data_IF_946004363752
#
_entry.id   IF_946004363752
#
_cell.length_a   1.000
_cell.length_b   1.000
_cell.length_c   1.000
_cell.angle_alpha   90.00
_cell.angle_beta   90.00
_cell.angle_gamma   90.00
#
_symmetry.space_group_name_H-M   'P 1'
#
loop_
_entity.id
_entity.type
_entity.pdbx_description
1 polymer ?
#
# COMPACT_ATOMS: atom_id res chain seq x y z
N UNK A 1 0.40 -2.08 16.48
CA UNK A 1 -0.06 -1.99 15.06
C UNK A 1 -1.35 -2.89 14.61
N UNK A 2 -1.10 -4.11 15.24
CA UNK A 2 -2.42 -5.31 14.82
C UNK A 2 -3.98 -4.83 15.65
N UNK A 3 -3.51 -4.49 17.37
CA UNK A 3 -5.14 -3.31 17.40
C UNK A 3 -5.71 -2.10 16.61
N UNK A 4 -4.61 -1.27 16.14
CA UNK A 4 -4.75 -0.19 15.04
C UNK A 4 -5.97 -0.78 14.01
N UNK A 5 -5.18 -1.61 13.42
CA UNK A 5 -5.86 -2.70 12.44
C UNK A 5 -7.11 -3.18 12.28
N UNK A 6 -7.18 -3.45 13.53
CA UNK A 6 -8.70 -4.42 14.20
C UNK A 6 -9.53 -3.43 14.35
N UNK A 7 -9.45 -2.44 14.96
CA UNK A 7 -10.09 -0.92 15.13
C UNK A 7 -10.34 -0.42 14.23
N UNK A 8 -9.79 -0.10 13.19
CA UNK A 8 -10.02 0.75 11.72
C UNK A 8 -10.85 -0.37 10.85
N UNK A 9 -10.68 -2.02 10.77
CA UNK A 9 -11.93 -2.95 10.34
C UNK A 9 -13.48 -2.63 10.92
N UNK A 10 -13.42 -2.39 12.02
CA UNK A 10 -14.43 -2.19 13.33
C UNK A 10 -15.16 -1.13 13.09
N UNK A 11 -14.57 -0.26 12.92
CA UNK A 11 -15.12 1.36 12.35
C UNK A 11 -15.78 0.96 10.82
N UNK A 12 -15.10 0.67 9.98
CA UNK A 12 -15.26 0.38 8.51
C UNK A 12 -16.54 -0.63 8.12
N UNK A 13 -16.31 -1.64 9.04
CA UNK A 13 -17.60 -2.29 8.86
C UNK A 13 -19.11 -1.68 9.97
N UNK A 14 -19.05 -1.22 10.67
CA UNK A 14 -19.73 0.27 11.34
C UNK A 14 -20.43 0.95 10.17
N UNK A 15 -19.62 1.53 9.94
CA UNK A 15 -20.02 2.81 8.59
C UNK A 15 -20.39 2.29 7.50
N UNK A 16 -20.25 0.41 7.27
CA UNK A 16 -20.81 0.00 6.17
C UNK A 16 -22.60 0.24 6.03
N UNK A 17 -22.79 -0.09 7.74
CA UNK A 17 -23.91 0.00 8.31
C UNK A 17 -25.07 1.21 7.88
N UNK A 18 -24.19 2.50 7.63
CA UNK A 18 -24.70 3.53 7.70
C UNK A 18 -25.41 3.71 5.88
N UNK A 19 -24.71 3.17 5.60
CA UNK A 19 -24.62 3.60 3.91
C UNK A 19 -25.65 2.56 3.44
N UNK A 20 -26.39 3.22 2.60
CA UNK A 20 -27.14 3.17 1.60
C UNK A 20 -27.11 2.19 0.64
N UNK A 21 -26.70 1.05 -0.02
CA UNK A 21 -26.52 0.51 -0.49
C UNK A 21 -27.74 0.27 -1.76
N UNK A 22 -27.24 -0.06 -2.79
CA UNK A 22 -28.62 -0.41 -3.72
C UNK A 22 -28.75 -1.61 -4.13
N UNK A 23 -27.90 -2.54 -3.23
CA UNK A 23 -28.05 -4.12 -3.18
C UNK A 23 -27.27 -4.83 -2.55
N UNK A 24 -27.48 -5.90 -1.84
CA UNK A 24 -27.29 -6.83 -0.53
C UNK A 24 -25.72 -7.42 -1.28
N UNK A 25 -25.61 -7.68 -2.90
CA UNK A 25 -24.30 -7.67 -3.28
C UNK A 25 -23.80 -7.02 -3.04
N UNK A 26 -23.50 -5.30 -3.31
CA UNK A 26 -22.94 -4.49 -3.35
C UNK A 26 -22.58 -4.46 -2.21
N UNK A 27 -23.04 -4.33 -0.71
CA UNK A 27 -22.94 -4.73 0.59
C UNK A 27 -22.16 -5.79 0.92
N UNK A 28 -21.85 -6.92 0.33
CA UNK A 28 -21.41 -8.24 0.30
C UNK A 28 -19.88 -8.13 -0.03
N UNK A 29 -19.68 -7.52 -1.52
CA UNK A 29 -18.35 -7.18 -1.97
C UNK A 29 -17.85 -6.28 -1.06
N UNK A 30 -18.32 -5.75 -0.74
CA UNK A 30 -17.39 -4.12 0.42
C UNK A 30 -17.17 -4.85 1.54
N UNK A 31 -17.72 -5.45 2.39
CA UNK A 31 -17.81 -6.18 3.64
C UNK A 31 -16.49 -7.31 3.17
N UNK A 32 -16.42 -7.96 2.13
CA UNK A 32 -15.41 -8.84 2.04
C UNK A 32 -14.07 -8.34 1.30
N UNK A 33 -13.95 -7.22 0.69
CA UNK A 33 -13.29 -6.32 0.61
C UNK A 33 -11.90 -5.06 2.06
N UNK A 34 -12.97 -5.07 2.97
CA UNK A 34 -12.49 -4.98 4.35
C UNK A 34 -12.26 -5.80 5.20
N UNK A 35 -13.00 -7.22 4.98
CA UNK A 35 -11.75 -8.16 5.53
C UNK A 35 -10.64 -8.30 4.61
N UNK A 36 -10.30 -8.31 3.89
CA UNK A 36 -9.53 -8.71 2.94
C UNK A 36 -7.85 -7.59 3.15
N UNK A 37 -8.65 -6.31 3.44
CA UNK A 37 -7.62 -5.44 3.90
C UNK A 37 -6.96 -5.76 5.09
N UNK A 38 -8.04 -6.00 6.03
CA UNK A 38 -7.38 -6.21 7.35
C UNK A 38 -6.29 -7.48 7.27
N UNK A 39 -6.62 -8.44 6.49
CA UNK A 39 -5.80 -9.60 6.45
C UNK A 39 -4.40 -9.65 6.20
N UNK A 40 -4.40 -8.62 5.08
CA UNK A 40 -3.37 -8.08 4.16
C UNK A 40 -2.50 -7.37 5.04
N UNK A 41 -2.62 -6.40 5.98
CA UNK A 41 -2.37 -5.71 7.16
C UNK A 41 -1.95 -6.59 7.90
N UNK A 42 -2.16 -7.60 8.38
CA UNK A 42 -1.43 -8.24 9.26
C UNK A 42 -0.77 -9.37 9.05
N UNK A 43 -0.95 -9.90 7.34
CA UNK A 43 0.21 -10.74 7.21
C UNK A 43 1.35 -10.24 6.93
N UNK A 44 1.22 -9.17 6.76
CA UNK A 44 3.01 -8.06 6.42
C UNK A 44 3.29 -7.63 7.99
N UNK A 45 2.67 -7.55 8.47
CA UNK A 45 2.78 -7.14 9.95
C UNK A 45 3.98 -8.74 10.63
N UNK A 46 2.84 -9.71 10.52
CA UNK A 46 3.51 -11.05 10.84
C UNK A 46 4.65 -11.50 10.15
N UNK A 47 4.69 -11.03 8.68
CA UNK A 47 6.35 -11.71 7.74
C UNK A 47 6.96 -10.96 8.34
N UNK A 48 7.05 -9.35 8.24
CA UNK A 48 8.18 -8.20 8.99
C UNK A 48 8.75 -9.30 10.47
N UNK A 49 7.37 -9.09 11.30
CA UNK A 49 8.12 -9.81 12.61
C UNK A 49 8.97 -10.83 12.70
N UNK A 50 8.64 -11.97 11.30
CA UNK A 50 9.26 -13.11 11.00
C UNK A 50 10.64 -12.79 10.87
N UNK A 51 10.84 -11.34 9.77
CA UNK A 51 12.37 -11.70 9.57
C UNK A 51 12.76 -11.14 10.60
N UNK A 52 12.28 -10.22 11.10
CA UNK A 52 13.53 -9.56 12.56
C UNK A 52 13.50 -10.37 13.17
N UNK A 53 13.01 -11.78 13.46
CA UNK A 53 13.49 -12.98 14.08
C UNK A 53 14.68 -13.85 13.64
N UNK A 54 14.61 -13.84 12.54
CA UNK A 54 15.57 -14.55 11.08
C UNK A 54 16.63 -14.24 11.63
N UNK A 55 16.75 -12.87 10.70
CA UNK A 55 18.17 -12.14 11.54
C UNK A 55 18.30 -11.75 12.36
N UNK A 56 17.90 -11.71 13.77
CA UNK A 56 18.03 -11.08 15.10
C UNK A 56 19.72 -11.35 15.23
N UNK A 57 20.29 -12.61 14.72
CA UNK A 57 21.72 -12.46 15.44
C UNK A 57 23.01 -12.20 14.11
N UNK A 58 22.45 -11.91 13.34
CA UNK A 58 23.20 -10.80 12.04
C UNK A 58 23.69 -9.70 12.08
N UNK A 59 24.69 -9.23 12.55
CA UNK A 59 25.07 -7.84 12.81
C UNK A 59 24.96 -7.07 11.78
N UNK A 60 24.81 -7.36 10.48
CA UNK A 60 24.57 -6.59 9.46
C UNK A 60 23.51 -6.73 8.72
N UNK A 61 22.64 -8.00 8.78
CA UNK A 61 21.35 -7.80 8.34
C UNK A 61 20.17 -7.17 9.26
N UNK A 62 20.07 -7.80 10.37
CA UNK A 62 19.49 -7.10 11.53
C UNK A 62 18.65 -5.55 11.59
N UNK A 63 19.90 -5.05 11.00
CA UNK A 63 19.61 -3.08 11.16
C UNK A 63 18.51 -3.04 10.27
N UNK A 64 18.60 -4.03 8.89
CA UNK A 64 18.06 -3.53 7.86
C UNK A 64 16.29 -4.22 7.73
N UNK A 65 16.34 -5.31 8.03
CA UNK A 65 15.47 -6.31 8.59
C UNK A 65 14.24 -5.13 9.83
N UNK A 66 14.95 -4.59 10.61
CA UNK A 66 14.14 -3.85 11.23
C UNK A 66 13.75 -2.79 10.94
N UNK A 67 14.47 -1.77 9.80
CA UNK A 67 14.27 -0.52 8.55
C UNK A 67 12.75 -1.13 7.49
N UNK A 68 13.09 -2.63 7.08
CA UNK A 68 11.87 -3.02 6.58
C UNK A 68 10.73 -2.89 6.94
N UNK A 69 10.50 -3.21 8.33
CA UNK A 69 9.59 -3.35 9.22
C UNK A 69 9.02 -2.36 9.71
N UNK A 70 9.81 -1.69 10.03
CA UNK A 70 8.96 -0.37 10.36
C UNK A 70 8.62 0.35 9.41
N UNK A 71 9.56 0.63 7.93
CA UNK A 71 8.90 0.62 7.19
C UNK A 71 7.27 0.24 6.55
N UNK A 72 6.94 -0.97 6.72
CA UNK A 72 5.53 -1.62 7.25
C UNK A 72 4.84 -1.14 7.63
N UNK A 73 4.81 -0.94 9.14
CA UNK A 73 4.42 -0.57 9.98
C UNK A 73 3.72 0.93 10.00
N UNK A 74 4.57 1.82 9.48
CA UNK A 74 4.39 3.14 9.34
C UNK A 74 3.22 3.30 8.12
N UNK A 75 3.69 2.34 6.91
CA UNK A 75 2.60 2.68 6.27
C UNK A 75 1.89 1.56 5.87
N UNK A 76 1.17 1.08 7.26
CA UNK A 76 -0.28 0.44 7.79
C UNK A 76 -0.62 1.20 8.34
N UNK A 77 -0.03 1.92 9.02
CA UNK A 77 -0.64 2.87 10.20
C UNK A 77 -1.23 4.04 8.95
N UNK A 78 -0.38 4.71 8.21
CA UNK A 78 -0.68 5.76 7.30
C UNK A 78 -1.90 5.66 6.21
N UNK A 79 -2.04 4.31 6.34
CA UNK A 79 -3.28 3.60 4.69
C UNK A 79 -4.54 3.59 6.05
N UNK A 80 -4.31 2.57 7.28
CA UNK A 80 -5.41 2.83 7.99
C UNK A 80 -6.27 3.77 8.40
N UNK A 81 -5.21 4.70 8.51
CA UNK A 81 -5.43 6.35 9.43
C UNK A 81 -5.79 7.08 8.23
N UNK A 82 -5.09 7.44 7.33
CA UNK A 82 -5.33 8.80 6.60
C UNK A 82 -6.20 8.64 5.33
N UNK A 83 -6.52 7.22 4.65
CA UNK A 83 -7.08 6.96 3.48
C UNK A 83 -8.43 6.18 3.64
N UNK A 84 -9.24 6.74 3.93
CA UNK A 84 -10.67 6.98 3.76
C UNK A 84 -11.63 5.87 3.47
N UNK A 85 -11.14 5.61 2.00
CA UNK A 85 -11.15 5.08 0.86
C UNK A 85 -10.28 3.32 1.13
N UNK A 86 -12.35 2.32 0.69
CA UNK A 86 -11.54 0.95 1.06
C UNK A 86 -10.93 0.45 -0.32
N UNK A 87 -10.88 1.42 -0.90
CA UNK A 87 -10.23 0.38 -2.41
C UNK A 87 -8.94 1.26 -2.40
N UNK A 88 -8.61 2.63 -1.75
CA UNK A 88 -7.21 3.30 -2.17
C UNK A 88 -6.36 2.50 -0.84
N UNK A 89 -6.78 1.96 -0.15
CA UNK A 89 -6.42 1.41 1.35
C UNK A 89 -5.94 0.46 0.74
N UNK A 90 -6.70 -0.45 -0.31
CA UNK A 90 -6.22 -1.44 -0.84
C UNK A 90 -4.95 -1.22 -1.43
N UNK A 91 -5.29 -0.63 -2.52
CA UNK A 91 -4.35 -0.51 -3.73
C UNK A 91 -3.18 -0.06 -2.64
N UNK A 92 -2.85 0.95 -1.84
CA UNK A 92 -1.62 1.21 -0.92
C UNK A 92 -0.59 0.01 -0.20
N UNK A 93 -1.39 -0.68 0.15
CA UNK A 93 -1.58 -2.13 0.89
C UNK A 93 -0.76 -3.15 0.29
N UNK A 94 -1.48 -3.51 -0.99
CA UNK A 94 -0.74 -4.56 -1.76
C UNK A 94 0.44 -3.61 -2.61
N UNK A 95 0.39 -2.79 -2.82
CA UNK A 95 1.84 -2.05 -3.63
C UNK A 95 3.13 -2.65 -2.21
N UNK A 96 2.74 -1.96 -1.08
CA UNK A 96 3.53 -1.51 0.00
C UNK A 96 3.86 -3.34 0.12
N UNK A 97 2.89 -4.42 0.16
CA UNK A 97 3.18 -5.58 0.55
C UNK A 97 4.32 -6.43 -0.85
N UNK A 98 3.81 -5.82 -1.93
CA UNK A 98 4.77 -6.40 -2.98
C UNK A 98 5.99 -5.96 -3.08
N UNK A 99 6.16 -4.51 -2.81
CA UNK A 99 7.35 -4.09 -2.41
C UNK A 99 8.42 -4.54 -1.29
N UNK A 100 7.31 -4.69 0.14
CA UNK A 100 8.20 -5.40 1.04
C UNK A 100 8.62 -6.83 0.99
N UNK A 101 8.07 -7.47 0.32
CA UNK A 101 8.29 -8.87 -0.18
C UNK A 101 9.96 -8.81 -1.07
N UNK A 102 10.14 -8.06 -1.90
CA UNK A 102 11.07 -7.63 -2.66
C UNK A 102 12.37 -7.49 -2.26
N UNK A 103 12.27 -6.31 -1.14
CA UNK A 103 13.25 -5.80 0.16
C UNK A 103 13.53 -7.17 0.98
N UNK A 104 12.74 -7.99 1.42
CA UNK A 104 13.01 -9.25 2.06
C UNK A 104 14.01 -10.13 1.17
N UNK A 105 13.22 -10.21 0.11
CA UNK A 105 14.07 -11.26 -1.22
C UNK A 105 15.49 -10.70 -1.62
N UNK A 106 15.85 -9.51 -1.89
CA UNK A 106 16.98 -8.72 -1.75
C UNK A 106 18.06 -9.12 -0.41
N UNK A 107 17.46 -8.73 0.96
CA UNK A 107 17.91 -9.31 2.17
C UNK A 107 18.54 -10.55 2.66
N UNK A 108 17.68 -11.38 1.87
CA UNK A 108 18.09 -13.11 2.43
C UNK A 108 18.94 -13.60 0.92
N UNK A 109 18.92 -12.60 -0.12
CA UNK A 109 20.13 -12.86 -1.19
C UNK A 109 21.43 -12.25 -0.67
N UNK A 110 21.55 -11.13 0.18
CA UNK A 110 22.78 -10.64 0.41
C UNK A 110 23.97 -11.09 0.97
N UNK A 111 24.77 -10.72 -0.28
CA UNK A 111 26.17 -11.05 0.89
C UNK A 111 26.95 -10.28 2.21
N UNK A 112 27.01 -10.74 3.11
CA UNK A 112 27.09 -9.58 3.82
C UNK A 112 28.32 -9.33 3.56
N UNK A 113 29.28 -9.88 2.71
CA UNK A 113 30.86 -9.19 2.75
C UNK A 113 30.62 -8.35 1.61
N UNK A 114 29.62 -8.29 0.21
CA UNK A 114 29.63 -7.21 -0.19
C UNK A 114 28.76 -5.42 0.24
N UNK A 115 29.60 -5.37 0.53
CA UNK A 115 29.73 -3.70 1.31
C UNK A 115 28.75 -2.76 0.40
N UNK A 116 29.26 -3.07 -0.82
CA UNK A 116 28.37 -1.92 -1.49
C UNK A 116 26.75 -2.18 -1.87
N UNK A 117 26.28 -3.38 -2.04
CA UNK A 117 25.03 -4.05 -1.97
C UNK A 117 24.42 -3.64 -0.72
N UNK A 118 25.04 -3.93 0.08
CA UNK A 118 24.56 -4.03 1.92
C UNK A 118 24.25 -2.48 2.24
N UNK A 119 25.13 -1.37 1.69
CA UNK A 119 25.15 0.01 1.54
C UNK A 119 23.41 0.78 0.82
N UNK A 120 23.77 0.08 -0.69
CA UNK A 120 22.58 0.38 -1.31
C UNK A 120 21.10 -0.33 -0.79
N UNK A 121 21.21 -1.51 0.00
CA UNK A 121 19.68 -1.59 0.35
C UNK A 121 20.15 -0.61 1.71
N UNK A 122 20.94 -0.85 2.37
CA UNK A 122 20.64 0.14 3.82
C UNK A 122 19.72 1.04 3.64
N UNK A 123 20.09 1.98 2.30
CA UNK A 123 19.80 3.68 1.35
C UNK A 123 18.54 3.48 1.15
N UNK A 124 18.38 2.16 0.39
CA UNK A 124 16.81 1.95 0.05
C UNK A 124 15.64 2.16 1.18
N UNK A 125 16.06 1.65 2.52
CA UNK A 125 15.47 1.15 3.57
C UNK A 125 15.60 2.66 4.20
N UNK A 126 16.37 3.47 4.11
CA UNK A 126 16.78 4.27 5.13
C UNK A 126 15.59 5.48 4.36
N UNK A 127 14.54 5.78 5.49
CA UNK A 127 13.60 6.90 5.90
C UNK A 127 13.03 8.05 4.85
N UNK A 128 13.43 8.52 3.53
CA UNK A 128 12.97 8.74 2.11
C UNK A 128 12.50 7.96 1.26
N UNK A 129 13.34 6.55 1.11
CA UNK A 129 13.63 5.53 -0.32
C UNK A 129 11.85 5.11 0.26
N UNK A 130 12.07 4.85 1.50
CA UNK A 130 10.37 3.76 1.75
C UNK A 130 9.37 5.00 2.26
N UNK A 131 9.76 5.90 2.80
CA UNK A 131 8.67 6.81 2.35
C UNK A 131 8.03 7.49 1.93
N UNK A 132 8.86 8.01 1.09
CA UNK A 132 8.65 8.48 -0.44
C UNK A 132 8.17 7.26 -1.32
N UNK A 133 8.70 6.10 -1.46
CA UNK A 133 7.99 5.03 -2.28
C UNK A 133 6.58 5.40 -1.81
N UNK A 134 6.29 4.87 -0.31
CA UNK A 134 4.49 4.38 0.25
C UNK A 134 4.34 6.26 0.06
N UNK A 135 4.46 7.07 -0.13
CA UNK A 135 3.79 8.66 -0.05
C UNK A 135 3.63 8.86 -1.34
N UNK A 136 4.46 7.98 -2.41
CA UNK A 136 4.23 8.06 -4.19
C UNK A 136 2.74 7.18 -4.33
N UNK A 137 3.41 5.95 -3.63
CA UNK A 137 2.12 4.11 -3.79
C UNK A 137 0.98 5.22 -3.87
N UNK A 138 0.51 6.19 -2.32
CA UNK A 138 -0.37 6.55 -1.91
C UNK A 138 -0.90 7.75 -2.54
N UNK A 139 -0.49 8.44 -3.23
CA UNK A 139 -0.28 9.66 -3.84
C UNK A 139 -0.72 9.10 -5.29
N UNK A 140 0.25 7.70 -5.95
CA UNK A 140 0.27 7.52 -7.27
C UNK A 140 -1.59 7.02 -7.40
N UNK A 141 -1.82 6.07 -6.27
CA UNK A 141 -3.22 5.15 -5.74
C UNK A 141 -4.34 6.61 -5.91
N UNK A 142 -3.99 7.71 -5.52
CA UNK A 142 -5.22 8.69 -4.75
C UNK A 142 -5.23 9.32 -6.85
N UNK A 143 -4.20 9.80 -7.43
CA UNK A 143 -4.32 10.36 -8.66
C UNK A 143 -5.08 9.40 -9.83
N UNK A 144 -4.73 7.80 -9.80
CA UNK A 144 -5.36 7.29 -10.53
C UNK A 144 -7.01 6.92 -10.21
N UNK A 145 -7.54 7.19 -9.20
CA UNK A 145 -8.89 6.58 -8.66
C UNK A 145 -9.85 8.37 -8.67
N UNK A 146 -9.06 9.26 -8.25
CA UNK A 146 -10.04 10.87 -8.60
C UNK A 146 -10.02 11.11 -9.87
N UNK A 147 -8.90 11.07 -10.45
CA UNK A 147 -8.64 10.97 -11.78
C UNK A 147 -8.62 10.40 -12.71
N UNK A 148 -9.23 9.37 -13.07
CA UNK A 148 -9.95 8.89 -14.81
C UNK A 148 -9.46 9.60 -15.59
N UNK A 149 -8.00 9.50 -16.19
CA UNK A 149 -7.70 9.90 -17.58
C UNK A 149 -9.00 9.72 -18.22
N UNK A 150 -10.11 10.82 -18.68
CA UNK A 150 -10.81 10.57 -19.49
C UNK A 150 -10.21 10.45 -20.97
N UNK A 151 -10.22 8.80 -22.02
CA UNK A 151 -9.73 9.20 -23.01
C UNK A 151 -10.10 10.15 -24.50
N UNK A 152 -9.27 11.32 -23.96
CA UNK A 152 -9.52 12.65 -25.21
C UNK A 152 -9.31 11.92 -26.39
N UNK A 153 -10.56 11.67 -26.72
CA UNK A 153 -11.24 12.46 -28.52
C UNK A 153 -11.19 11.35 -29.47
N UNK A 154 -11.90 10.85 -30.11
CA UNK A 154 -12.92 10.52 -31.04
C UNK A 154 -12.54 11.68 -31.61
N UNK A 155 -11.42 12.03 -33.02
CA UNK A 155 -11.24 12.32 -34.00
C UNK A 155 -12.40 12.11 -34.79
N UNK A 156 -13.66 12.39 -34.91
CA UNK A 156 -14.68 13.47 -36.02
C UNK A 156 -14.42 14.45 -36.49
N UNK A 157 -14.02 14.28 -37.68
CA UNK A 157 -13.65 15.66 -38.56
C UNK A 157 -15.18 15.63 -39.03
N UNK A 158 -15.87 16.51 -38.60
CA UNK A 158 -16.88 17.55 -39.80
C UNK A 158 -17.27 18.89 -39.49
N UNK A 159 -16.58 19.55 -40.70
CA UNK A 159 -16.76 20.56 -41.49
C UNK A 159 -18.28 21.47 -40.96
N UNK A 160 -17.71 22.63 -39.68
CA UNK A 160 -18.64 23.80 -39.68
C UNK A 160 -18.62 25.07 -40.34
N UNK A 161 -19.20 25.51 -41.68
CA UNK A 161 -19.48 26.57 -41.77
C UNK A 161 -20.17 27.20 -41.17
N UNK A 162 -19.71 28.80 -40.99
CA UNK A 162 -20.88 29.95 -41.14
C UNK A 162 -22.33 29.76 -40.07
N UNK A 163 -22.68 30.38 -39.31
CA UNK A 163 -22.77 31.52 -38.80
C UNK A 163 -24.24 32.52 -38.99
N UNK A 164 -24.38 33.04 -38.01
CA UNK A 164 -25.52 33.98 -37.50
C UNK A 164 -27.40 33.71 -38.26
N UNK A 165 -27.92 34.65 -36.81
CA UNK A 165 -29.78 34.29 -36.61
C UNK A 165 -30.39 33.46 -36.85
#
# INVERSE_FOLDING_TARGET
>A
MRRLAKLVHHQEVENVKIVNFKSEDEQRKIHERNQSLLHIGLELLDSGEQIKRDYEQDETRSPIAHKIFSGAEWTINTSFQCVCNCILQRNCLTKVTEYSKRLIHILHNLDPQDTSSVLKLFIDCRCKGIRESYSRVCHQAFKSCFFPISPTGSRTNTSSSRAYL
#
